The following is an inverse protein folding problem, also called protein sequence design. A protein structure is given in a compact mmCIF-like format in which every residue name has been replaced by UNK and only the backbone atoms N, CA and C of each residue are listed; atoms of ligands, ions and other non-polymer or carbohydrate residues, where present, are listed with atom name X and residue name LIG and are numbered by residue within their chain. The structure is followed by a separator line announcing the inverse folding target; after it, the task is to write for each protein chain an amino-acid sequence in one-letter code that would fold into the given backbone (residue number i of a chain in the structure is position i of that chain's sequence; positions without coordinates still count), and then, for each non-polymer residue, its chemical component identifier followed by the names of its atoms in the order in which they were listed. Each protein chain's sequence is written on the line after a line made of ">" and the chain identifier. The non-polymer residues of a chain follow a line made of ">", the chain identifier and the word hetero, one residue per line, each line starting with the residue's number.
data_IF_229546998553
#
_entry.id   IF_229546998553
#
_cell.length_a   1.000
_cell.length_b   1.000
_cell.length_c   1.000
_cell.angle_alpha   90.00
_cell.angle_beta   90.00
_cell.angle_gamma   90.00
#
_symmetry.space_group_name_H-M   'P 1'
#
loop_
_entity.id
_entity.type
_entity.pdbx_description
1 polymer ?
#
# COMPACT_ATOMS: atom_id res chain seq x y z
N UNK A 1 31.76 -10.70 67.96
CA UNK A 1 30.87 -11.21 67.04
C UNK A 1 30.66 -10.25 65.94
N UNK A 2 31.03 -10.63 64.79
CA UNK A 2 30.84 -9.44 63.39
C UNK A 2 29.38 -10.29 62.65
N UNK A 3 28.93 -9.11 62.85
CA UNK A 3 27.46 -9.59 61.97
C UNK A 3 27.54 -9.06 60.53
N UNK A 4 28.04 -9.85 59.43
CA UNK A 4 27.73 -9.06 57.99
C UNK A 4 26.40 -9.10 57.34
N UNK A 5 26.01 -7.75 57.56
CA UNK A 5 24.98 -7.36 56.73
C UNK A 5 24.90 -7.80 55.36
N UNK A 6 24.56 -8.45 54.86
CA UNK A 6 24.04 -8.66 53.34
C UNK A 6 23.28 -7.52 52.39
N UNK A 7 23.38 -6.47 51.55
CA UNK A 7 22.73 -5.83 50.83
C UNK A 7 22.58 -6.77 49.57
N UNK A 8 21.07 -6.65 49.75
CA UNK A 8 20.26 -7.07 48.45
C UNK A 8 19.95 -5.62 47.25
N UNK A 9 20.88 -5.86 46.53
CA UNK A 9 20.68 -5.07 45.35
C UNK A 9 19.57 -4.91 44.04
N UNK A 10 18.59 -5.03 44.38
CA UNK A 10 17.61 -5.08 43.87
C UNK A 10 18.17 -3.78 42.20
N UNK A 11 18.54 -4.71 41.34
CA UNK A 11 17.69 -4.53 39.44
C UNK A 11 16.79 -4.46 39.22
N UNK A 12 16.74 -2.92 38.80
CA UNK A 12 15.52 -2.65 38.14
C UNK A 12 15.31 -3.06 36.84
N UNK A 13 15.06 -4.35 36.39
CA UNK A 13 15.27 -4.30 34.81
C UNK A 13 14.10 -3.48 34.15
N UNK A 14 14.79 -2.33 33.46
CA UNK A 14 14.27 -1.60 32.80
C UNK A 14 14.06 -2.35 31.45
N UNK A 15 12.59 -3.20 31.00
CA UNK A 15 12.16 -3.09 29.97
C UNK A 15 12.15 -2.36 28.64
N UNK A 16 13.13 -2.15 28.01
CA UNK A 16 13.06 -1.03 26.96
C UNK A 16 11.97 -1.55 25.90
N UNK A 17 10.67 -0.87 26.02
CA UNK A 17 9.73 -1.24 25.09
C UNK A 17 10.67 -0.64 23.84
N UNK A 18 11.01 -1.19 23.03
CA UNK A 18 11.34 -0.82 21.64
C UNK A 18 9.67 -0.09 20.41
N UNK A 19 9.08 0.46 20.95
CA UNK A 19 8.18 1.08 19.45
C UNK A 19 8.37 0.69 18.38
N UNK A 20 8.00 -0.06 17.54
CA UNK A 20 8.08 -0.91 16.04
C UNK A 20 8.82 0.22 15.51
N UNK A 21 9.89 -0.17 15.36
CA UNK A 21 10.44 0.73 14.05
C UNK A 21 9.80 0.91 12.65
N UNK A 22 9.16 2.32 12.60
CA UNK A 22 8.30 2.59 11.37
C UNK A 22 9.39 2.10 10.44
N UNK A 23 9.68 0.82 9.61
CA UNK A 23 10.49 0.49 9.08
C UNK A 23 10.26 0.20 7.74
N UNK A 24 8.84 1.03 7.43
CA UNK A 24 8.32 0.87 5.98
C UNK A 24 8.69 1.98 4.91
N UNK A 25 9.08 2.84 5.60
CA UNK A 25 9.49 4.53 4.15
C UNK A 25 10.75 4.27 3.81
N UNK A 26 11.75 3.98 4.07
CA UNK A 26 13.12 3.15 3.54
C UNK A 26 13.29 2.68 2.63
N UNK A 27 12.40 1.13 2.60
CA UNK A 27 12.94 -0.04 1.74
C UNK A 27 11.94 0.50 0.52
N UNK A 28 10.49 1.30 0.53
CA UNK A 28 9.34 1.40 -0.27
C UNK A 28 9.74 2.83 -1.44
N UNK A 29 10.75 3.61 -1.04
CA UNK A 29 11.12 4.89 -1.71
C UNK A 29 10.17 6.10 -0.98
N UNK A 30 8.78 5.88 -0.01
CA UNK A 30 8.23 6.40 0.81
C UNK A 30 6.81 6.75 -0.01
N UNK A 31 6.77 5.58 -0.51
CA UNK A 31 5.48 5.26 -0.79
C UNK A 31 4.92 3.63 -0.82
N UNK A 32 3.55 3.49 -0.98
CA UNK A 32 2.80 2.34 -0.56
C UNK A 32 1.62 2.19 -1.78
N UNK A 33 1.59 1.01 -2.03
CA UNK A 33 0.39 0.64 -2.86
C UNK A 33 -0.92 0.57 -1.46
N UNK A 34 -1.79 1.36 -1.42
CA UNK A 34 -2.46 1.77 0.24
C UNK A 34 -3.62 0.92 0.41
N UNK A 35 -4.76 1.01 -0.89
CA UNK A 35 -5.73 0.35 -1.03
C UNK A 35 -6.33 0.24 -2.68
N UNK A 36 -6.81 -0.74 -3.23
CA UNK A 36 -7.00 -1.23 -3.91
C UNK A 36 -8.35 -2.07 -4.28
N UNK A 37 -9.44 -1.67 -5.53
CA UNK A 37 -10.69 -1.79 -5.57
C UNK A 37 -10.89 -2.46 -6.99
N UNK A 38 -10.64 -3.52 -7.28
CA UNK A 38 -11.02 -4.29 -8.57
C UNK A 38 -12.51 -5.02 -9.00
N UNK A 39 -13.41 -4.52 -8.40
CA UNK A 39 -14.79 -4.85 -8.85
C UNK A 39 -15.91 -3.44 -8.51
N UNK A 40 -14.94 -2.23 -8.68
CA UNK A 40 -15.89 -0.76 -8.39
C UNK A 40 -16.90 -1.18 -9.06
N UNK A 41 -18.40 -0.69 -8.96
CA UNK A 41 -19.38 -0.62 -9.32
C UNK A 41 -20.53 0.31 -8.34
N UNK A 42 -19.89 1.12 -8.19
CA UNK A 42 -20.44 2.59 -7.27
C UNK A 42 -19.81 2.99 -5.81
N UNK A 43 -18.66 2.20 -5.72
CA UNK A 43 -17.78 2.87 -4.17
C UNK A 43 -16.82 4.35 -4.80
N UNK A 44 -16.50 4.73 -6.30
CA UNK A 44 -16.10 5.67 -6.53
C UNK A 44 -16.56 5.89 -7.62
N UNK A 45 -16.08 6.94 -8.38
CA UNK A 45 -16.80 7.30 -9.46
C UNK A 45 -15.58 8.81 -9.98
N UNK A 46 -15.19 8.14 -11.38
CA UNK A 46 -14.23 9.31 -11.79
C UNK A 46 -14.68 10.55 -12.31
N UNK A 47 -14.04 11.97 -12.90
CA UNK A 47 -14.46 12.64 -13.44
C UNK A 47 -14.87 12.61 -14.82
N UNK A 48 -14.91 11.15 -15.86
CA UNK A 48 -16.24 11.48 -16.44
C UNK A 48 -17.30 10.91 -16.14
N UNK A 49 -17.26 10.15 -15.03
CA UNK A 49 -19.28 9.54 -14.47
C UNK A 49 -19.19 8.21 -14.63
N UNK A 50 -17.65 7.91 -14.84
CA UNK A 50 -17.43 6.01 -15.00
C UNK A 50 -17.25 5.68 -13.75
N UNK A 51 -17.13 4.15 -13.29
CA UNK A 51 -16.91 3.59 -12.17
C UNK A 51 -15.40 2.37 -12.48
N UNK A 52 -14.56 3.13 -12.92
CA UNK A 52 -13.23 2.13 -13.07
C UNK A 52 -13.29 1.76 -11.91
N UNK A 53 -11.88 0.38 -11.70
CA UNK A 53 -11.32 -0.24 -11.15
C UNK A 53 -10.20 0.62 -10.40
N UNK A 54 -9.76 0.88 -9.42
CA UNK A 54 -8.51 1.65 -8.82
C UNK A 54 -7.94 1.90 -7.95
N UNK A 55 -6.63 2.00 -7.81
CA UNK A 55 -5.68 1.84 -7.12
C UNK A 55 -5.45 3.35 -6.22
N UNK A 56 -5.38 3.02 -5.21
CA UNK A 56 -4.41 4.02 -3.90
C UNK A 56 -3.02 3.90 -3.50
N UNK A 57 -2.46 5.18 -3.64
CA UNK A 57 -0.83 5.20 -3.52
C UNK A 57 -0.97 6.35 -2.41
N UNK A 58 -0.30 6.03 -1.07
CA UNK A 58 0.20 6.90 0.00
C UNK A 58 1.70 6.88 0.41
N UNK A 59 2.29 8.34 0.09
CA UNK A 59 2.96 8.72 0.83
C UNK A 59 2.75 8.34 2.41
N UNK A 60 3.68 7.42 2.28
CA UNK A 60 4.03 6.97 3.63
C UNK A 60 5.52 7.73 4.48
N UNK A 61 6.16 8.65 4.11
CA UNK A 61 7.53 9.19 4.11
C UNK A 61 6.96 10.52 5.48
N UNK A 62 7.86 11.32 5.98
CA UNK A 62 7.66 12.09 7.14
C UNK A 62 7.45 13.30 6.00
N UNK A 63 8.24 13.14 4.77
CA UNK A 63 8.45 14.27 3.68
C UNK A 63 8.01 14.07 2.50
N UNK A 64 7.73 15.12 1.71
CA UNK A 64 6.88 15.23 0.43
C UNK A 64 8.01 14.12 -0.51
N UNK A 65 7.25 13.30 -1.19
CA UNK A 65 7.75 12.21 -1.96
C UNK A 65 7.15 12.81 -3.92
N UNK A 66 8.14 12.75 -4.89
CA UNK A 66 7.91 12.52 -6.01
C UNK A 66 7.74 10.98 -6.62
N UNK A 67 6.56 10.97 -7.20
CA UNK A 67 6.45 9.52 -8.20
C UNK A 67 6.67 9.78 -9.42
N UNK A 68 7.90 10.93 -9.68
CA UNK A 68 8.69 10.75 -11.35
C UNK A 68 9.60 9.68 -10.94
N UNK A 69 8.95 8.61 -11.78
CA UNK A 69 10.15 7.54 -12.29
C UNK A 69 9.57 6.09 -11.33
N UNK A 70 8.64 6.29 -10.47
CA UNK A 70 8.03 5.31 -10.41
C UNK A 70 6.97 4.61 -11.55
N UNK A 71 7.09 3.39 -11.10
CA UNK A 71 6.38 2.22 -11.97
C UNK A 71 5.06 1.35 -11.25
N UNK A 72 3.76 1.25 -12.02
CA UNK A 72 3.44 0.41 -11.75
C UNK A 72 2.68 -0.85 -12.78
N UNK A 73 2.79 -1.62 -12.00
CA UNK A 73 2.85 -3.28 -13.01
C UNK A 73 1.30 -4.08 -12.34
N UNK A 74 0.86 -4.33 -13.61
CA UNK A 74 0.12 -6.00 -13.49
C UNK A 74 0.55 -7.11 -13.96
N UNK A 75 0.11 -8.19 -13.10
CA UNK A 75 0.84 -9.68 -14.08
C UNK A 75 2.76 -9.56 -13.70
N UNK A 76 2.86 -11.09 -14.12
CA UNK A 76 4.33 -11.66 -13.82
C UNK A 76 5.25 -11.29 -14.77
N UNK A 77 4.83 -10.92 -15.93
CA UNK A 77 5.76 -10.09 -16.82
C UNK A 77 5.75 -8.72 -17.10
N UNK A 78 6.93 -7.89 -17.07
CA UNK A 78 7.79 -7.05 -17.11
C UNK A 78 6.79 -5.81 -17.84
N UNK A 79 6.27 -6.75 -19.01
CA UNK A 79 6.04 -5.95 -20.08
C UNK A 79 4.57 -5.03 -20.01
N UNK A 80 4.08 -4.93 -18.90
CA UNK A 80 2.86 -4.41 -18.57
C UNK A 80 2.73 -3.26 -17.10
N UNK A 81 4.01 -2.53 -17.68
CA UNK A 81 5.16 -1.31 -16.45
C UNK A 81 3.90 -0.37 -17.37
N UNK A 82 3.84 0.50 -16.04
CA UNK A 82 3.17 1.73 -16.87
C UNK A 82 4.34 3.06 -15.69
N UNK A 83 4.49 4.33 -16.26
CA UNK A 83 5.25 5.10 -15.17
C UNK A 83 3.97 5.74 -14.67
N UNK A 84 4.19 6.19 -13.58
CA UNK A 84 3.28 6.76 -13.16
C UNK A 84 3.36 8.35 -12.84
N UNK A 85 1.88 9.18 -12.86
CA UNK A 85 2.05 10.64 -13.15
C UNK A 85 3.25 11.50 -12.28
N UNK A 86 3.78 12.30 -13.01
CA UNK A 86 4.88 13.36 -12.24
C UNK A 86 4.04 13.96 -11.57
N UNK A 87 3.90 14.01 -10.29
CA UNK A 87 3.41 14.08 -8.92
C UNK A 87 4.29 14.15 -7.79
N UNK A 88 3.76 15.03 -6.77
CA UNK A 88 4.87 15.57 -5.60
C UNK A 88 3.69 14.69 -5.21
N UNK A 89 3.62 14.01 -3.98
CA UNK A 89 2.55 14.02 -2.51
C UNK A 89 3.09 14.35 -1.18
N UNK A 90 2.35 15.23 -0.64
CA UNK A 90 2.80 16.06 0.53
C UNK A 90 3.03 14.07 1.27
N UNK A 91 3.45 14.69 2.79
CA UNK A 91 3.29 13.33 3.88
C UNK A 91 2.19 13.18 4.32
N UNK A 92 1.95 11.82 4.33
CA UNK A 92 0.35 10.79 4.42
C UNK A 92 -0.47 11.20 3.48
N UNK A 93 0.44 12.11 2.34
CA UNK A 93 -1.30 12.36 0.99
C UNK A 93 -1.18 11.07 -0.18
N UNK A 94 -2.43 11.00 -0.36
CA UNK A 94 -2.90 9.75 -1.24
C UNK A 94 -2.63 10.35 -2.63
N UNK A 95 -2.98 9.79 -3.91
CA UNK A 95 -3.53 9.86 -5.05
C UNK A 95 -4.05 8.30 -5.23
N UNK A 96 -5.03 8.78 -6.10
CA UNK A 96 -6.06 7.56 -6.80
C UNK A 96 -5.91 7.83 -8.43
N UNK A 97 -5.38 6.47 -8.70
CA UNK A 97 -5.12 6.02 -9.96
C UNK A 97 -6.10 5.11 -10.40
N UNK A 98 -7.12 5.45 -11.61
CA UNK A 98 -8.46 4.87 -12.25
C UNK A 98 -7.64 3.41 -13.26
N UNK A 99 -7.43 2.88 -12.99
CA UNK A 99 -7.00 1.23 -13.84
C UNK A 99 -8.20 0.68 -14.72
N UNK A 100 -8.47 1.88 -15.66
CA UNK A 100 -9.58 2.09 -16.54
C UNK A 100 -8.94 1.37 -18.22
N UNK A 101 -7.67 0.98 -18.15
CA UNK A 101 -7.30 0.27 -19.71
C UNK A 101 -7.41 1.84 -20.55
N UNK A 102 -7.21 3.27 -20.32
CA UNK A 102 -6.84 3.74 -20.82
C UNK A 102 -5.72 4.85 -19.94
N UNK A 103 -4.99 5.90 -20.77
CA UNK A 103 -3.85 6.09 -19.78
C UNK A 103 -4.30 7.54 -20.06
N UNK A 104 -4.07 8.58 -19.29
CA UNK A 104 -3.98 9.88 -19.14
C UNK A 104 -4.83 10.64 -18.05
N UNK A 105 -4.71 12.03 -17.74
CA UNK A 105 -5.62 12.68 -16.77
C UNK A 105 -6.91 13.00 -17.42
N UNK A 106 -8.48 12.77 -16.88
CA UNK A 106 -9.17 12.69 -17.52
C UNK A 106 -9.68 14.26 -16.61
N UNK A 107 -8.79 15.29 -15.98
CA UNK A 107 -8.67 16.48 -15.51
C UNK A 107 -9.14 16.40 -13.78
N UNK A 108 -9.22 14.85 -13.62
CA UNK A 108 -9.16 14.92 -12.08
C UNK A 108 -8.47 13.89 -11.72
N UNK A 109 -8.34 12.91 -12.19
CA UNK A 109 -7.77 11.26 -12.05
C UNK A 109 -7.11 10.80 -12.55
N UNK A 110 -5.40 10.25 -12.56
CA UNK A 110 -5.22 9.82 -14.07
C UNK A 110 -5.06 8.48 -13.97
N UNK A 111 -5.11 8.32 -15.41
CA UNK A 111 -6.40 6.63 -15.75
C UNK A 111 -4.87 5.63 -16.04
N UNK A 112 -4.90 4.39 -15.82
CA UNK A 112 -3.43 3.83 -16.17
C UNK A 112 -4.00 2.84 -17.39
N UNK A 113 -3.15 2.15 -18.21
CA UNK A 113 -3.51 1.53 -19.38
C UNK A 113 -3.79 0.15 -19.39
N UNK A 114 -3.89 0.27 -17.63
CA UNK A 114 -4.54 -1.56 -17.65
C UNK A 114 -6.04 -1.49 -16.81
N UNK A 115 -6.49 -2.52 -17.02
CA UNK A 115 -7.54 -2.94 -15.88
C UNK A 115 -7.26 -4.02 -14.77
N UNK A 116 -7.82 -4.59 -13.83
CA UNK A 116 -7.83 -5.34 -12.56
C UNK A 116 -8.26 -6.36 -12.84
N UNK A 117 -8.03 -7.65 -12.53
CA UNK A 117 -9.33 -8.84 -12.72
C UNK A 117 -9.47 -8.57 -11.12
N UNK A 118 -11.00 -8.89 -10.96
CA UNK A 118 -11.93 -9.21 -9.87
C UNK A 118 -11.63 -10.66 -9.74
N UNK A 119 -10.96 -11.21 -10.53
CA UNK A 119 -10.95 -12.90 -10.08
C UNK A 119 -9.22 -12.92 -9.08
N UNK A 120 -8.42 -11.72 -9.28
CA UNK A 120 -7.48 -11.29 -8.22
C UNK A 120 -6.56 -11.70 -9.32
N UNK A 121 -5.42 -10.71 -9.08
CA UNK A 121 -3.98 -10.83 -10.08
C UNK A 121 -2.78 -9.99 -9.14
N UNK A 122 -1.63 -10.36 -9.48
CA UNK A 122 -0.48 -9.78 -9.66
C UNK A 122 -0.01 -8.41 -9.67
N UNK A 123 0.17 -7.54 -8.54
CA UNK A 123 0.24 -5.59 -8.78
C UNK A 123 1.72 -5.44 -7.83
N UNK A 124 2.24 -4.79 -8.23
CA UNK A 124 3.81 -4.13 -8.30
C UNK A 124 4.13 -2.92 -8.22
N UNK A 125 4.91 -2.53 -7.50
CA UNK A 125 5.29 -1.01 -7.68
C UNK A 125 6.85 -1.03 -7.28
N UNK A 126 7.46 -0.51 -8.50
CA UNK A 126 8.65 -0.16 -8.96
C UNK A 126 8.84 1.21 -8.74
N UNK A 127 10.50 1.20 -7.61
CA UNK A 127 11.29 2.58 -7.82
C UNK A 127 12.22 3.14 -8.92
N UNK A 128 12.18 4.17 -8.74
CA UNK A 128 13.01 4.93 -10.20
C UNK A 128 14.30 4.17 -10.58
N UNK A 129 15.22 3.37 -9.83
CA UNK A 129 15.80 2.62 -9.89
C UNK A 129 15.82 0.94 -10.41
N UNK A 130 14.47 1.01 -10.62
CA UNK A 130 13.73 -0.21 -11.02
C UNK A 130 13.98 -1.27 -10.30
N UNK A 131 13.99 -0.88 -9.30
CA UNK A 131 13.77 -1.98 -7.92
C UNK A 131 12.24 -2.10 -8.08
N UNK A 132 11.71 -3.13 -7.52
CA UNK A 132 10.48 -4.12 -6.79
C UNK A 132 10.44 -3.54 -5.52
N UNK A 133 9.53 -2.21 -5.40
CA UNK A 133 9.68 -1.78 -3.62
C UNK A 133 8.17 -2.56 -3.11
N UNK A 134 7.14 -2.85 -3.82
CA UNK A 134 5.92 -3.78 -2.63
C UNK A 134 5.33 -4.67 -3.89
N UNK A 135 5.47 -5.58 -3.85
CA UNK A 135 4.55 -6.65 -4.29
C UNK A 135 2.93 -7.05 -3.68
N UNK A 136 1.97 -7.46 -4.31
CA UNK A 136 0.56 -7.21 -3.96
C UNK A 136 0.22 -8.42 -4.93
N UNK A 137 -0.42 -9.63 -3.88
CA UNK A 137 -1.07 -10.37 -4.91
C UNK A 137 -2.51 -10.54 -4.17
N UNK A 138 -3.42 -9.78 -5.00
CA UNK A 138 -4.98 -9.76 -4.83
C UNK A 138 -5.87 -10.50 -5.16
N UNK A 139 -6.37 -10.59 -4.17
CA UNK A 139 -7.05 -11.63 -4.28
C UNK A 139 -8.45 -11.81 -4.83
N UNK A 140 -8.93 -13.11 -5.12
CA UNK A 140 -10.78 -12.23 -5.75
C UNK A 140 -11.45 -11.41 -4.66
N UNK A 141 -12.06 -10.34 -5.76
CA UNK A 141 -12.84 -9.35 -4.83
C UNK A 141 -14.27 -9.55 -5.02
N UNK A 142 -15.01 -8.99 -3.95
CA UNK A 142 -16.87 -8.84 -4.60
C UNK A 142 -16.76 -7.78 -4.66
N UNK A 143 -18.19 -7.17 -5.08
CA UNK A 143 -18.45 -5.83 -5.25
C UNK A 143 -18.12 -4.33 -4.32
N UNK A 144 -17.42 -3.54 -4.69
CA UNK A 144 -16.95 -2.63 -3.81
C UNK A 144 -15.91 -2.74 -2.71
N UNK A 145 -15.90 -4.35 -3.02
CA UNK A 145 -14.94 -4.50 -1.58
C UNK A 145 -13.24 -3.88 -2.41
N UNK A 146 -12.85 -3.72 -1.20
CA UNK A 146 -11.52 -3.12 -1.18
C UNK A 146 -10.20 -4.35 -0.89
N UNK A 147 -8.81 -4.40 -1.20
CA UNK A 147 -7.51 -4.98 -0.52
C UNK A 147 -6.77 -3.70 -0.12
N UNK A 148 -6.96 -3.56 0.87
CA UNK A 148 -5.94 -2.60 1.85
C UNK A 148 -5.17 -2.57 2.78
N UNK A 149 -4.02 -2.01 2.81
CA UNK A 149 -3.20 -1.67 4.38
C UNK A 149 -3.34 -1.34 5.19
N UNK A 150 -3.32 -2.52 6.61
CA UNK A 150 -3.51 -2.31 7.72
C UNK A 150 -2.45 -1.64 8.48
N UNK A 151 -3.02 -0.92 9.80
CA UNK A 151 -1.81 -0.14 10.31
C UNK A 151 -0.31 -0.73 10.54
N UNK A 152 -0.28 -2.25 10.47
CA UNK A 152 1.01 -2.99 11.02
C UNK A 152 1.50 -3.44 9.81
N UNK A 153 1.11 -2.89 8.53
CA UNK A 153 2.14 -3.01 7.44
C UNK A 153 1.09 -4.55 6.76
N UNK A 154 0.26 -5.04 6.94
CA UNK A 154 -0.07 -6.30 6.31
C UNK A 154 -1.17 -5.72 5.36
N UNK A 155 -1.59 -6.72 4.89
CA UNK A 155 -2.91 -6.30 3.64
C UNK A 155 -3.73 -7.51 3.92
N UNK A 156 -5.50 -6.78 3.93
CA UNK A 156 -6.34 -6.96 4.23
C UNK A 156 -7.73 -7.15 3.16
N UNK A 157 -8.51 -7.81 3.22
CA UNK A 157 -10.05 -7.65 2.64
C UNK A 157 -10.74 -6.71 3.35
N UNK A 158 -11.36 -5.42 2.94
CA UNK A 158 -12.09 -4.67 3.60
C UNK A 158 -13.83 -4.90 3.09
N UNK A 159 -14.85 -4.75 3.63
CA UNK A 159 -15.89 -4.58 3.16
C UNK A 159 -16.43 -4.33 2.22
N UNK A 160 -15.66 -2.73 2.34
CA UNK A 160 -16.49 -1.56 1.18
C UNK A 160 -14.93 -0.88 1.00
N UNK A 161 -14.86 -0.18 -0.17
CA UNK A 161 -13.92 0.95 0.13
C UNK A 161 -13.85 1.96 0.30
N UNK A 162 -12.49 2.66 0.51
CA UNK A 162 -12.83 3.85 1.05
C UNK A 162 -11.61 4.92 0.47
N UNK A 163 -11.59 5.05 -0.85
CA UNK A 163 -11.17 5.79 -1.89
C UNK A 163 -10.45 7.37 -1.07
N UNK A 164 -9.26 7.63 -0.82
CA UNK A 164 -9.19 9.25 -0.21
C UNK A 164 -8.80 9.26 1.11
N UNK A 165 -8.96 8.25 1.85
CA UNK A 165 -9.33 8.47 3.04
C UNK A 165 -8.67 6.74 4.00
N UNK A 166 -8.66 6.96 5.19
CA UNK A 166 -8.68 5.62 5.80
C UNK A 166 -9.28 4.36 5.59
N UNK A 167 -8.40 3.43 5.52
CA UNK A 167 -8.80 2.05 4.85
C UNK A 167 -10.31 1.75 5.86
N UNK A 168 -10.86 1.01 5.11
CA UNK A 168 -12.33 0.53 5.37
C UNK A 168 -11.83 -0.51 6.83
N UNK A 169 -13.33 -1.11 7.20
CA UNK A 169 -13.37 -2.76 8.04
C UNK A 169 -12.59 -3.60 7.65
N UNK A 170 -11.95 -4.53 8.28
CA UNK A 170 -12.18 -5.88 7.57
C UNK A 170 -13.27 -6.83 7.07
N UNK A 171 -13.14 -7.51 6.46
CA UNK A 171 -13.99 -8.30 5.69
C UNK A 171 -14.68 -9.49 6.55
N UNK A 172 -15.76 -9.82 7.05
CA UNK A 172 -15.66 -10.43 8.26
C UNK A 172 -15.19 -12.03 8.01
N UNK A 173 -14.24 -12.69 8.41
CA UNK A 173 -13.70 -14.31 8.31
C UNK A 173 -12.68 -14.18 7.31
N UNK A 174 -11.87 -12.94 6.97
CA UNK A 174 -10.73 -12.88 6.15
C UNK A 174 -9.83 -12.74 7.26
N UNK A 175 -8.90 -13.46 7.02
CA UNK A 175 -7.41 -12.91 7.80
C UNK A 175 -6.37 -12.16 6.71
N UNK A 176 -5.88 -10.87 7.52
CA UNK A 176 -4.89 -10.23 7.02
C UNK A 176 -3.45 -10.91 6.70
N UNK A 177 -2.71 -11.06 5.60
CA UNK A 177 -1.85 -11.76 5.06
C UNK A 177 -0.56 -9.99 5.35
N UNK A 178 0.41 -10.93 5.60
CA UNK A 178 1.59 -10.22 5.53
C UNK A 178 1.61 -10.08 4.46
N UNK A 179 2.13 -8.46 3.81
CA UNK A 179 2.89 -8.02 2.75
C UNK A 179 4.12 -8.83 2.26
N UNK A 180 4.34 -9.10 1.22
CA UNK A 180 4.96 -9.76 0.45
C UNK A 180 6.14 -9.10 -0.09
N UNK A 181 7.07 -8.95 0.66
CA UNK A 181 8.40 -7.87 -0.24
C UNK A 181 9.44 -8.75 -0.95
N UNK A 182 9.56 -8.20 -2.07
CA UNK A 182 10.33 -9.46 -2.82
C UNK A 182 12.14 -9.37 -2.43
N UNK A 183 12.26 -10.43 -2.23
CA UNK A 183 14.01 -10.54 -1.99
C UNK A 183 14.54 -9.72 -3.62
N UNK A 184 15.51 -9.22 -2.93
CA UNK A 184 16.54 -8.93 -4.43
C UNK A 184 16.99 -10.11 -5.50
N UNK A 185 16.20 -10.37 -6.34
CA UNK A 185 16.94 -10.83 -7.51
C UNK A 185 18.51 -10.92 -7.96
N UNK A 186 19.09 -11.33 -7.24
CA UNK A 186 20.62 -11.48 -7.54
C UNK A 186 20.72 -12.00 -8.76
#
# INVERSE_FOLDING_TARGET
>A
MMGMGVLAALGVLAALILAPEKKMAGESGGVTLWEICSANQGGFIDGRGETPDWIEIKNTADTPVSLAGFTLGDGREAKRETLLPDVTLEAEEYILLCASGQEGWDGKYYHLPFKISAEGEMLWLGAPDGRVVQLVYLPAMGVDESYGMTEDGSMQKNAYSTPGEANGEALAGYQAAPMGWVEERK
#
